data_IF_148307178631
#
_entry.id   IF_148307178631
#
_cell.length_a   1.000
_cell.length_b   1.000
_cell.length_c   1.000
_cell.angle_alpha   90.00
_cell.angle_beta   90.00
_cell.angle_gamma   90.00
#
_symmetry.space_group_name_H-M   'P 1'
#
loop_
_entity.id
_entity.type
_entity.pdbx_description
1 polymer ?
#
# COMPACT_ATOMS: atom_id res chain seq x y z
N UNK A 1 15.12 53.66 49.31
CA UNK A 1 13.77 52.78 50.22
C UNK A 1 12.44 53.76 49.82
N UNK A 2 11.53 52.54 48.94
CA UNK A 2 11.50 51.91 48.08
C UNK A 2 10.80 52.28 46.70
N UNK A 3 10.93 52.27 45.40
CA UNK A 3 10.52 50.94 44.41
C UNK A 3 9.32 50.51 44.27
N UNK A 4 8.56 50.58 43.25
CA UNK A 4 7.51 49.86 42.65
C UNK A 4 6.35 50.53 41.75
N UNK A 5 5.37 50.68 40.89
CA UNK A 5 5.72 49.15 40.01
C UNK A 5 5.23 49.86 38.53
N UNK A 6 6.08 49.77 37.38
CA UNK A 6 5.23 49.78 36.09
C UNK A 6 4.85 48.24 35.88
N UNK A 7 3.78 47.91 35.78
CA UNK A 7 3.15 46.37 35.27
C UNK A 7 2.51 46.37 33.94
N UNK A 8 3.89 46.44 33.37
CA UNK A 8 3.95 45.77 32.34
C UNK A 8 4.93 44.14 32.03
N UNK A 9 4.00 43.15 32.47
CA UNK A 9 4.07 41.89 31.78
C UNK A 9 2.76 41.05 32.30
N UNK A 10 2.65 40.38 31.36
CA UNK A 10 2.89 38.93 30.16
C UNK A 10 1.68 38.34 29.55
N UNK A 11 1.56 38.45 28.61
CA UNK A 11 0.77 37.55 27.91
C UNK A 11 1.71 36.41 27.67
N UNK A 12 1.30 35.06 28.59
CA UNK A 12 1.77 34.21 28.39
C UNK A 12 1.30 33.27 27.00
N UNK A 13 1.40 33.72 25.80
CA UNK A 13 1.12 32.88 25.31
C UNK A 13 1.93 31.08 25.10
N UNK A 14 0.98 30.35 26.09
CA UNK A 14 1.81 28.98 25.92
C UNK A 14 1.87 28.66 24.70
N UNK A 15 3.15 28.68 23.70
CA UNK A 15 3.08 28.13 23.01
C UNK A 15 3.48 26.31 23.02
N UNK A 16 2.63 25.92 23.29
CA UNK A 16 2.53 24.46 23.21
C UNK A 16 4.08 23.64 22.08
N UNK A 17 5.12 24.06 21.95
CA UNK A 17 5.76 23.30 20.73
C UNK A 17 5.47 22.07 20.75
N UNK A 18 4.60 21.40 20.16
CA UNK A 18 4.36 19.80 19.81
C UNK A 18 5.25 19.29 19.51
N UNK A 19 6.96 18.74 19.94
CA UNK A 19 8.11 18.20 19.38
C UNK A 19 7.39 16.96 18.80
N UNK A 20 7.53 16.83 17.17
CA UNK A 20 7.43 15.54 16.34
C UNK A 20 8.71 14.44 16.30
N UNK A 21 8.46 13.27 16.44
CA UNK A 21 9.20 12.44 16.80
C UNK A 21 9.36 12.02 15.60
N UNK A 22 10.38 11.69 14.51
CA UNK A 22 10.58 10.76 13.55
C UNK A 22 11.29 9.51 13.65
N UNK A 23 10.46 8.27 13.53
CA UNK A 23 10.87 6.95 13.29
C UNK A 23 11.04 6.15 12.01
N UNK A 24 12.15 6.27 11.68
CA UNK A 24 12.82 5.53 10.12
C UNK A 24 12.84 4.03 10.68
N UNK A 25 12.43 2.69 9.38
CA UNK A 25 12.92 1.79 9.34
C UNK A 25 12.86 1.64 7.99
N UNK A 26 14.36 1.36 7.55
CA UNK A 26 14.76 1.32 6.38
C UNK A 26 16.15 0.39 6.12
N UNK A 27 16.05 -0.17 4.83
CA UNK A 27 17.42 -0.77 4.02
C UNK A 27 18.65 0.23 3.93
N UNK A 28 18.13 1.58 3.69
CA UNK A 28 19.12 2.42 3.48
C UNK A 28 19.18 3.89 4.27
N UNK A 29 20.41 3.65 4.89
CA UNK A 29 20.27 4.19 6.21
C UNK A 29 20.69 5.91 6.28
N UNK A 30 20.79 6.45 4.94
CA UNK A 30 20.50 7.89 4.44
C UNK A 30 19.31 8.72 4.21
N UNK A 31 18.33 7.16 4.29
CA UNK A 31 16.65 7.82 4.42
C UNK A 31 16.63 8.98 5.27
N UNK A 32 15.88 10.28 4.91
CA UNK A 32 15.61 10.76 6.47
C UNK A 32 14.28 11.52 6.18
N UNK A 33 13.35 11.59 7.38
CA UNK A 33 11.93 12.04 6.94
C UNK A 33 11.37 12.86 5.89
N UNK A 34 12.23 13.60 5.51
CA UNK A 34 11.69 14.89 4.34
C UNK A 34 11.55 13.80 3.49
N UNK A 35 12.09 12.95 2.96
CA UNK A 35 11.66 11.86 1.57
C UNK A 35 10.64 11.22 1.59
N UNK A 36 9.81 11.26 3.25
CA UNK A 36 8.67 10.66 2.80
C UNK A 36 7.61 11.51 2.75
N UNK A 37 7.77 12.98 2.30
CA UNK A 37 6.53 13.65 2.09
C UNK A 37 6.99 13.92 0.36
N UNK A 38 6.16 14.22 -0.71
CA UNK A 38 6.37 14.54 -1.68
C UNK A 38 7.08 15.39 -2.24
N UNK A 39 6.40 16.68 -1.82
CA UNK A 39 7.44 18.26 -1.96
C UNK A 39 9.20 17.84 -2.38
N UNK A 40 9.82 16.82 -1.28
CA UNK A 40 10.66 17.17 -1.56
C UNK A 40 11.09 16.26 -3.09
N UNK A 41 10.48 15.29 -3.35
CA UNK A 41 10.62 14.43 -4.69
C UNK A 41 10.27 15.17 -5.84
N UNK A 42 9.88 16.33 -5.41
CA UNK A 42 8.69 17.24 -6.69
C UNK A 42 10.11 18.10 -6.86
N UNK A 43 10.76 18.93 -5.44
CA UNK A 43 11.50 20.15 -5.64
C UNK A 43 12.36 19.63 -7.09
N UNK A 44 12.85 18.23 -6.45
CA UNK A 44 14.45 17.30 -7.13
C UNK A 44 14.13 16.82 -8.77
N UNK A 45 12.45 16.83 -9.04
CA UNK A 45 11.71 16.56 -10.13
C UNK A 45 12.26 14.98 -10.51
N UNK A 46 12.00 13.97 -9.49
CA UNK A 46 12.11 12.82 -8.92
C UNK A 46 10.60 12.38 -9.48
N UNK A 47 9.70 12.65 -9.59
CA UNK A 47 8.26 12.22 -9.21
C UNK A 47 7.71 11.58 -10.60
N UNK A 48 7.42 10.33 -11.17
CA UNK A 48 7.13 10.25 -12.12
C UNK A 48 6.39 10.04 -12.40
N UNK A 49 5.17 10.00 -11.57
CA UNK A 49 3.92 10.03 -11.93
C UNK A 49 2.87 10.21 -10.58
N UNK A 50 1.38 9.86 -10.49
CA UNK A 50 1.16 10.08 -9.31
C UNK A 50 -0.22 9.33 -9.50
N UNK A 51 -0.96 8.49 -8.91
CA UNK A 51 -2.46 8.03 -8.76
C UNK A 51 -2.96 9.43 -8.64
N UNK A 52 -4.80 9.01 -9.18
CA UNK A 52 -5.70 9.60 -9.09
C UNK A 52 -6.46 9.54 -8.13
N UNK A 53 -7.13 10.58 -7.18
CA UNK A 53 -8.25 9.63 -5.71
C UNK A 53 -7.80 10.17 -4.88
N UNK A 54 -8.38 9.77 -3.90
CA UNK A 54 -8.34 10.44 -2.26
C UNK A 54 -6.75 9.86 -1.65
N UNK A 55 -6.40 8.94 -2.21
CA UNK A 55 -5.27 8.35 -1.50
C UNK A 55 -4.01 8.39 -2.26
N UNK A 56 -3.35 9.95 -2.87
CA UNK A 56 -2.54 9.88 -3.92
C UNK A 56 -1.31 8.38 -3.19
N UNK A 57 -0.98 7.83 -4.19
CA UNK A 57 0.43 7.42 -4.37
C UNK A 57 1.32 8.27 -5.12
N UNK A 58 2.67 8.17 -5.38
CA UNK A 58 3.50 8.78 -6.00
C UNK A 58 4.59 8.03 -6.38
N UNK A 59 4.95 7.55 -7.59
CA UNK A 59 5.87 6.95 -8.34
C UNK A 59 7.11 8.18 -8.63
N UNK A 60 7.91 7.41 -8.01
CA UNK A 60 9.56 8.30 -8.10
C UNK A 60 10.45 7.28 -8.46
N UNK A 61 11.60 8.30 -8.64
CA UNK A 61 13.09 7.62 -9.19
C UNK A 61 13.62 7.39 -7.91
N UNK A 62 14.54 6.33 -7.57
CA UNK A 62 15.62 6.87 -6.26
C UNK A 62 16.37 7.46 -6.23
N UNK A 63 16.87 7.52 -5.38
CA UNK A 63 17.71 8.59 -4.98
C UNK A 63 19.14 7.96 -5.13
N UNK A 64 19.58 6.46 -4.98
CA UNK A 64 20.60 5.46 -4.93
C UNK A 64 21.18 4.96 -6.29
N UNK A 65 19.98 4.52 -7.19
CA UNK A 65 19.51 3.61 -8.29
C UNK A 65 19.27 4.31 -9.29
N UNK A 66 19.62 4.91 -10.24
CA UNK A 66 18.33 5.43 -11.70
C UNK A 66 17.79 4.46 -12.18
N UNK A 67 17.95 4.00 -11.76
CA UNK A 67 16.98 2.50 -13.11
C UNK A 67 15.89 2.03 -11.31
N UNK A 68 16.05 2.32 -10.72
CA UNK A 68 15.41 1.95 -9.55
C UNK A 68 13.70 2.95 -9.45
N UNK A 69 13.14 2.31 -9.61
CA UNK A 69 11.63 3.47 -9.28
C UNK A 69 11.13 2.57 -8.05
N UNK A 70 10.50 3.40 -7.16
CA UNK A 70 9.80 3.08 -5.93
C UNK A 70 8.01 4.05 -5.74
N UNK A 71 7.53 3.44 -5.25
CA UNK A 71 6.09 3.83 -4.59
C UNK A 71 6.06 4.82 -3.08
N UNK A 72 5.56 5.99 -3.67
CA UNK A 72 6.00 6.47 -1.79
C UNK A 72 4.07 6.56 -1.73
N UNK A 73 3.75 5.78 -0.21
CA UNK A 73 2.44 6.41 0.09
C UNK A 73 2.26 6.58 1.17
N UNK A 74 1.73 7.42 1.63
CA UNK A 74 0.84 8.25 2.97
C UNK A 74 -0.16 7.34 3.31
N UNK A 75 -0.46 7.02 4.62
CA UNK A 75 -1.89 5.85 5.10
C UNK A 75 -2.36 7.26 5.69
N UNK A 76 -3.68 6.95 5.26
CA UNK A 76 -5.36 7.45 5.31
C UNK A 76 -5.98 6.41 5.70
N UNK A 77 -6.78 7.26 7.08
CA UNK A 77 -8.11 6.92 8.00
C UNK A 77 -9.04 6.83 6.77
N UNK A 78 -9.71 5.34 6.49
CA UNK A 78 -10.83 4.97 5.87
C UNK A 78 -12.08 5.26 6.63
N UNK A 79 -12.85 4.91 6.52
CA UNK A 79 -14.80 5.11 7.23
C UNK A 79 -14.91 6.52 7.78
N UNK A 80 -15.97 6.18 8.02
CA UNK A 80 -16.88 7.89 8.69
C UNK A 80 -15.18 8.57 9.54
N UNK A 81 -14.80 8.04 10.45
CA UNK A 81 -13.99 9.15 10.88
C UNK A 81 -12.84 9.44 9.98
N UNK A 82 -12.65 8.89 9.14
CA UNK A 82 -11.34 9.63 7.98
C UNK A 82 -12.15 10.60 6.95
N UNK A 83 -13.58 11.01 7.57
CA UNK A 83 -14.04 12.16 7.15
C UNK A 83 -13.78 13.49 7.82
N UNK A 84 -13.28 13.44 8.80
CA UNK A 84 -12.94 14.41 10.06
C UNK A 84 -11.60 14.56 10.63
N UNK A 85 -10.81 13.48 10.47
CA UNK A 85 -9.64 13.01 11.06
C UNK A 85 -8.65 12.50 9.45
N UNK A 86 -8.31 12.85 8.66
CA UNK A 86 -7.59 11.97 7.56
C UNK A 86 -6.46 11.02 7.78
N UNK A 87 -5.73 11.67 8.12
CA UNK A 87 -4.22 11.38 8.42
C UNK A 87 -3.49 10.58 9.52
N UNK A 88 -3.88 11.31 10.59
CA UNK A 88 -3.62 10.64 12.32
C UNK A 88 -4.06 9.62 12.70
N UNK A 89 -3.39 8.69 13.52
CA UNK A 89 -3.96 7.84 13.99
C UNK A 89 -3.47 7.97 15.79
N UNK A 90 -4.00 6.82 16.58
CA UNK A 90 -4.00 6.82 17.56
C UNK A 90 -2.84 6.02 17.69
N UNK A 91 -1.65 6.58 18.69
CA UNK A 91 -0.19 5.88 18.84
C UNK A 91 -0.38 4.56 20.08
N UNK A 92 -0.74 3.59 19.78
CA UNK A 92 -0.50 2.77 20.86
C UNK A 92 1.05 1.71 20.92
N UNK A 93 1.81 2.08 20.24
CA UNK A 93 3.19 1.22 20.27
C UNK A 93 3.76 1.32 18.64
N UNK A 94 5.36 1.87 18.60
CA UNK A 94 5.60 1.93 17.41
C UNK A 94 5.72 0.37 16.87
N UNK A 95 5.50 -0.71 16.86
CA UNK A 95 5.59 -1.90 16.24
C UNK A 95 4.02 -1.93 16.00
N UNK A 96 2.96 -1.25 16.57
CA UNK A 96 1.64 -1.26 15.63
C UNK A 96 1.15 -0.42 14.69
N UNK A 97 1.93 0.53 14.65
CA UNK A 97 2.12 1.25 13.51
C UNK A 97 1.66 0.85 12.22
N UNK A 98 0.97 1.13 11.53
CA UNK A 98 0.66 0.90 9.94
C UNK A 98 1.77 0.36 8.98
N UNK A 99 2.65 1.43 8.92
CA UNK A 99 3.98 1.14 8.04
C UNK A 99 4.72 0.37 8.78
N UNK A 100 5.24 0.27 9.81
CA UNK A 100 6.08 -0.68 10.59
C UNK A 100 5.46 -2.24 10.52
N UNK A 101 4.09 -2.35 10.74
CA UNK A 101 3.53 -3.61 10.75
C UNK A 101 4.11 -4.39 8.77
N UNK A 102 3.41 -3.47 7.83
CA UNK A 102 3.48 -3.84 6.85
C UNK A 102 5.08 -3.68 6.48
N UNK A 103 6.33 -3.10 6.92
CA UNK A 103 7.31 -3.17 6.22
C UNK A 103 8.11 -4.64 6.85
N UNK A 104 8.04 -5.06 8.34
CA UNK A 104 8.11 -6.30 8.59
C UNK A 104 7.03 -7.51 7.55
N UNK A 105 5.58 -7.08 7.54
CA UNK A 105 5.06 -8.29 6.54
C UNK A 105 6.14 -8.46 5.29
N UNK A 106 6.23 -7.63 4.91
CA UNK A 106 6.39 -7.52 3.63
C UNK A 106 7.90 -8.50 3.59
N UNK A 107 9.14 -7.86 4.51
CA UNK A 107 10.25 -8.71 4.54
C UNK A 107 10.10 -10.56 4.96
N UNK A 108 9.09 -10.32 5.71
CA UNK A 108 8.82 -11.91 5.87
C UNK A 108 8.35 -12.61 4.55
N UNK A 109 7.57 -12.24 4.09
CA UNK A 109 6.41 -12.71 2.73
C UNK A 109 7.76 -12.61 1.69
N UNK A 110 8.55 -12.17 1.43
CA UNK A 110 9.67 -11.76 0.98
C UNK A 110 10.84 -13.10 0.68
N UNK A 111 11.06 -12.71 2.23
CA UNK A 111 12.41 -14.00 2.74
C UNK A 111 11.28 -15.36 2.52
N UNK A 112 10.04 -15.47 2.46
CA UNK A 112 9.30 -16.70 1.76
C UNK A 112 9.40 -17.00 0.40
N UNK A 113 9.67 -15.98 -0.33
CA UNK A 113 9.77 -16.23 -1.87
C UNK A 113 8.24 -15.62 -2.40
N UNK A 114 7.37 -15.13 -1.64
CA UNK A 114 6.38 -14.35 -2.61
C UNK A 114 6.55 -13.90 -3.19
N UNK A 115 5.45 -13.53 -4.34
CA UNK A 115 5.56 -12.50 -5.16
C UNK A 115 5.23 -10.85 -4.53
N UNK A 116 5.95 -10.07 -3.55
CA UNK A 116 6.03 -9.06 -3.21
C UNK A 116 6.15 -8.37 -3.23
N UNK A 117 6.26 -6.63 -3.29
CA UNK A 117 7.33 -5.89 -3.88
C UNK A 117 8.14 -6.05 -3.02
N UNK A 118 9.61 -5.19 -2.67
CA UNK A 118 10.77 -5.17 -2.18
C UNK A 118 10.30 -3.78 -1.12
N UNK A 119 10.10 -4.02 0.08
CA UNK A 119 9.49 -2.95 1.01
C UNK A 119 10.88 -2.00 1.42
N UNK A 120 11.24 -0.74 0.65
CA UNK A 120 12.53 0.28 1.22
C UNK A 120 12.27 0.81 2.28
N UNK A 121 11.59 1.47 3.10
CA UNK A 121 11.43 2.39 4.15
C UNK A 121 10.19 2.04 4.67
N UNK A 122 9.88 2.28 6.06
CA UNK A 122 9.05 2.84 6.29
C UNK A 122 8.89 3.75 7.76
N UNK A 123 8.36 5.23 7.68
CA UNK A 123 8.32 6.09 8.38
C UNK A 123 7.28 6.30 9.37
N UNK A 124 7.66 6.65 10.32
CA UNK A 124 6.33 7.19 11.81
C UNK A 124 6.99 8.68 12.17
N UNK A 125 6.09 9.42 12.01
CA UNK A 125 5.62 10.89 12.95
C UNK A 125 4.99 10.87 13.64
N UNK A 126 5.55 11.19 15.21
CA UNK A 126 4.85 11.01 16.06
C UNK A 126 4.51 12.12 17.01
N UNK A 127 2.99 13.06 17.49
CA UNK A 127 3.02 14.07 18.10
C UNK A 127 1.83 13.53 18.77
N UNK A 128 3.16 13.47 20.27
CA UNK A 128 2.14 13.35 21.56
C UNK A 128 1.43 12.15 21.56
N UNK A 129 0.04 11.76 21.56
CA UNK A 129 -0.82 10.93 21.04
C UNK A 129 -1.06 10.21 19.74
N UNK A 130 -1.01 10.68 19.23
CA UNK A 130 -0.98 10.84 17.51
C UNK A 130 0.12 10.16 17.01
N UNK A 131 -0.38 9.61 15.62
CA UNK A 131 1.18 9.84 14.54
C UNK A 131 0.31 9.55 12.90
N UNK A 132 1.62 10.08 11.85
CA UNK A 132 1.25 9.59 10.37
C UNK A 132 2.49 8.98 10.20
N UNK A 133 2.02 7.86 8.93
CA UNK A 133 2.62 7.28 8.81
C UNK A 133 2.83 6.79 7.06
N UNK A 134 4.16 6.71 6.68
CA UNK A 134 4.11 6.72 5.04
C UNK A 134 5.22 5.15 5.18
N UNK A 135 5.21 4.96 3.71
CA UNK A 135 5.77 3.36 3.44
C UNK A 135 6.17 4.05 1.85
N UNK A 136 7.45 3.36 1.98
CA UNK A 136 7.84 3.62 0.11
C UNK A 136 8.49 1.51 -0.15
N UNK A 137 7.64 1.35 -1.02
CA UNK A 137 8.20 0.12 -1.89
C UNK A 137 8.79 -0.19 -3.05
N UNK A 138 9.59 -1.01 -3.52
CA UNK A 138 9.53 -0.76 -4.64
C UNK A 138 8.85 -0.99 -5.35
N UNK A 139 8.91 -0.37 -7.08
CA UNK A 139 7.89 -0.44 -8.08
C UNK A 139 8.13 -1.44 -8.59
N UNK A 140 7.20 -2.40 -8.81
CA UNK A 140 7.55 -3.51 -10.03
C UNK A 140 7.53 -3.09 -11.44
N UNK A 141 8.01 -3.01 -11.90
CA UNK A 141 9.18 -2.57 -13.06
C UNK A 141 7.97 -3.59 -14.36
N UNK A 142 7.54 -3.04 -15.24
CA UNK A 142 6.93 -4.05 -16.47
C UNK A 142 5.70 -4.38 -16.15
N UNK A 143 5.07 -3.86 -14.74
CA UNK A 143 3.78 -4.51 -14.31
C UNK A 143 2.55 -3.24 -14.67
N UNK A 144 0.90 -3.85 -14.58
CA UNK A 144 -0.09 -3.44 -14.59
C UNK A 144 -1.23 -3.85 -13.63
N UNK A 145 -1.46 -2.67 -13.29
CA UNK A 145 -3.32 -3.98 -12.61
C UNK A 145 -3.94 -4.13 -13.64
N UNK A 146 -4.37 -5.76 -13.01
CA UNK A 146 -5.28 -6.66 -13.66
C UNK A 146 -6.45 -6.12 -13.81
N UNK A 147 -7.36 -4.87 -12.88
CA UNK A 147 -8.45 -4.14 -13.17
C UNK A 147 -7.82 -3.74 -14.68
N UNK A 148 -6.98 -2.54 -14.88
CA UNK A 148 -6.83 -2.21 -15.87
C UNK A 148 -6.17 -2.65 -17.10
N UNK A 149 -5.84 -3.73 -16.77
CA UNK A 149 -4.85 -4.57 -18.16
C UNK A 149 -6.78 -5.18 -18.86
N UNK A 150 -7.80 -5.18 -18.06
CA UNK A 150 -8.92 -5.78 -18.62
C UNK A 150 -10.05 -4.45 -19.06
N UNK A 151 -10.00 -3.43 -18.79
CA UNK A 151 -10.28 -2.33 -19.81
C UNK A 151 -9.68 -2.51 -20.82
N UNK A 152 -9.03 -2.85 -22.00
CA UNK A 152 -7.93 -2.80 -22.66
C UNK A 152 -7.93 -4.32 -23.51
N UNK A 153 -8.10 -5.66 -22.34
CA UNK A 153 -8.03 -6.91 -23.36
C UNK A 153 -8.28 -8.05 -22.09
N UNK A 154 -8.54 -9.07 -22.77
CA UNK A 154 -8.26 -10.32 -21.72
C UNK A 154 -6.94 -10.66 -21.22
N UNK A 155 -6.70 -11.35 -20.82
CA UNK A 155 -5.45 -11.92 -20.01
C UNK A 155 -5.41 -13.45 -20.52
N UNK A 156 -4.31 -14.27 -21.19
CA UNK A 156 -4.59 -15.78 -21.24
C UNK A 156 -5.04 -16.82 -20.29
N UNK A 157 -5.05 -17.90 -20.93
CA UNK A 157 -5.37 -18.90 -19.38
C UNK A 157 -4.61 -18.92 -18.76
N UNK A 158 -3.09 -19.16 -19.18
CA UNK A 158 -1.53 -19.45 -18.45
C UNK A 158 -1.70 -18.34 -17.32
N UNK A 159 -1.86 -17.14 -17.45
CA UNK A 159 -1.70 -15.74 -16.60
C UNK A 159 -2.80 -15.77 -15.52
N UNK A 160 -3.97 -15.86 -15.88
CA UNK A 160 -5.38 -16.69 -14.93
C UNK A 160 -4.75 -17.38 -14.12
N UNK A 161 -4.31 -18.58 -14.38
CA UNK A 161 -3.73 -20.12 -13.49
C UNK A 161 -2.78 -19.45 -13.11
N UNK A 162 -1.63 -18.21 -13.34
CA UNK A 162 -0.45 -17.99 -12.43
C UNK A 162 -0.95 -17.27 -11.35
N UNK A 163 -2.04 -16.29 -11.66
CA UNK A 163 -2.93 -15.34 -10.81
C UNK A 163 -3.22 -16.57 -9.63
N UNK A 164 -4.17 -17.41 -10.02
CA UNK A 164 -4.35 -18.57 -9.32
C UNK A 164 -3.18 -19.36 -8.15
N UNK A 165 -2.08 -19.59 -8.94
CA UNK A 165 -0.92 -20.03 -7.82
C UNK A 165 -0.50 -19.14 -7.13
N UNK A 166 -0.34 -17.77 -7.46
CA UNK A 166 -0.03 -16.73 -6.47
C UNK A 166 -0.98 -16.46 -5.58
N UNK A 167 -2.03 -16.57 -5.54
CA UNK A 167 -2.94 -16.88 -4.49
C UNK A 167 -3.20 -18.07 -3.37
N UNK A 168 -2.74 -18.68 -4.15
CA UNK A 168 -2.54 -20.47 -3.39
C UNK A 168 -1.70 -20.34 -2.44
N UNK A 169 -0.33 -19.82 -2.75
CA UNK A 169 0.89 -19.42 -2.64
C UNK A 169 0.49 -18.98 -1.36
N UNK A 170 0.27 -17.78 -1.25
CA UNK A 170 0.02 -16.85 0.20
C UNK A 170 -1.13 -17.75 1.26
N UNK A 171 -2.27 -18.16 0.58
CA UNK A 171 -3.03 -18.98 1.33
C UNK A 171 -2.46 -20.49 2.53
N UNK A 172 -1.42 -20.88 1.31
CA UNK A 172 -0.88 -21.55 2.39
C UNK A 172 0.05 -21.34 3.36
N UNK A 173 0.27 -19.82 2.73
CA UNK A 173 1.55 -19.68 4.16
C UNK A 173 1.00 -19.28 5.12
N UNK A 174 -0.72 -19.01 5.18
CA UNK A 174 -1.52 -18.91 5.73
C UNK A 174 -1.62 -16.67 6.16
N UNK A 175 -1.47 -16.37 5.30
CA UNK A 175 -1.86 -14.89 4.53
C UNK A 175 -3.02 -14.35 4.33
N UNK A 176 -4.05 -13.85 4.82
CA UNK A 176 -5.36 -13.21 4.81
C UNK A 176 -4.88 -11.92 4.56
N UNK A 177 -5.33 -11.29 3.35
CA UNK A 177 -5.30 -10.47 2.23
C UNK A 177 -6.69 -9.48 2.80
N UNK A 178 -6.68 -8.99 3.38
CA UNK A 178 -8.34 -8.41 3.84
C UNK A 178 -8.51 -7.24 2.70
N UNK A 179 -7.54 -6.90 1.49
CA UNK A 179 -8.03 -5.86 0.37
C UNK A 179 -8.03 -6.83 -0.83
N UNK A 180 -8.09 -8.23 -0.74
CA UNK A 180 -8.11 -8.91 -2.36
C UNK A 180 -8.97 -8.37 -3.20
N UNK A 181 -8.49 -7.75 -4.35
CA UNK A 181 -9.30 -7.30 -5.27
C UNK A 181 -8.32 -7.45 -6.68
N UNK A 182 -8.95 -6.60 -7.96
CA UNK A 182 -8.11 -6.95 -9.57
C UNK A 182 -7.21 -5.97 -9.30
N UNK A 183 -7.45 -4.71 -8.66
CA UNK A 183 -6.35 -3.71 -8.79
C UNK A 183 -5.09 -3.89 -7.58
N UNK A 184 -5.24 -4.81 -6.81
CA UNK A 184 -4.46 -4.94 -5.69
C UNK A 184 -3.34 -6.57 -6.77
N UNK A 185 -3.73 -6.75 -8.16
CA UNK A 185 -3.18 -7.61 -8.30
C UNK A 185 -1.99 -7.02 -9.81
N UNK A 186 -0.83 -6.93 -9.95
CA UNK A 186 -0.26 -6.56 -10.88
C UNK A 186 0.36 -8.11 -11.61
N UNK A 187 -0.06 -7.63 -13.19
CA UNK A 187 0.91 -8.85 -14.06
C UNK A 187 1.92 -8.07 -14.49
N UNK A 188 3.18 -8.79 -14.38
CA UNK A 188 3.89 -8.36 -15.07
C UNK A 188 4.65 -8.84 -16.35
N UNK A 189 3.98 -8.34 -17.78
CA UNK A 189 4.06 -9.18 -18.61
C UNK A 189 5.60 -9.82 -19.16
N UNK A 190 6.70 -8.79 -18.70
CA UNK A 190 8.15 -9.79 -19.00
C UNK A 190 8.79 -10.90 -18.77
N UNK A 191 7.95 -11.21 -17.33
CA UNK A 191 8.43 -12.77 -17.20
C UNK A 191 7.19 -13.22 -16.57
N UNK A 192 5.86 -13.11 -16.93
CA UNK A 192 4.85 -13.61 -16.93
C UNK A 192 4.26 -13.80 -15.51
N UNK A 193 4.73 -12.97 -14.80
CA UNK A 193 4.69 -13.33 -13.15
C UNK A 193 3.59 -12.16 -12.44
N UNK A 194 2.54 -13.15 -11.45
CA UNK A 194 1.41 -12.36 -10.75
C UNK A 194 2.23 -11.95 -9.74
N UNK A 195 2.46 -10.37 -9.29
CA UNK A 195 2.38 -9.73 -7.97
C UNK A 195 1.31 -8.98 -7.31
N UNK A 196 0.88 -9.68 -5.89
CA UNK A 196 0.09 -9.37 -4.96
C UNK A 196 0.56 -7.58 -4.30
N UNK A 197 -0.14 -6.76 -4.06
CA UNK A 197 0.39 -5.52 -3.16
C UNK A 197 -0.13 -4.84 -2.82
N UNK A 198 -0.22 -4.13 -1.72
CA UNK A 198 -1.33 -3.39 -0.48
C UNK A 198 -1.48 -4.00 0.42
N UNK A 199 -0.31 -4.54 1.50
CA UNK A 199 -0.32 -5.13 2.35
C UNK A 199 -1.10 -4.51 3.36
N UNK A 200 -1.59 -3.46 3.76
CA UNK A 200 -2.30 -2.46 4.67
C UNK A 200 -3.07 -3.59 5.29
N UNK A 201 -2.87 -3.29 6.82
CA UNK A 201 -3.95 -4.44 7.82
C UNK A 201 -3.83 -6.08 7.32
N UNK A 202 -2.88 -6.37 6.29
CA UNK A 202 -2.61 -8.05 6.06
C UNK A 202 -2.01 -8.58 7.36
N UNK A 203 -2.35 -10.02 7.30
CA UNK A 203 -1.50 -11.01 8.86
C UNK A 203 -1.64 -12.12 8.62
N UNK A 204 -0.93 -12.85 9.23
CA UNK A 204 -0.46 -14.22 9.36
C UNK A 204 -1.65 -14.76 9.66
N UNK A 205 -2.72 -15.75 9.53
CA UNK A 205 -4.09 -16.73 10.46
C UNK A 205 -3.40 -17.95 9.94
N UNK A 206 -3.80 -18.74 10.84
CA UNK A 206 -4.12 -20.58 10.44
C UNK A 206 -4.91 -20.71 9.64
N UNK A 207 -4.10 -21.04 8.48
CA UNK A 207 -5.10 -21.82 7.32
C UNK A 207 -6.10 -22.58 7.35
N UNK A 208 -7.15 -22.11 7.26
CA UNK A 208 -8.18 -22.49 6.95
C UNK A 208 -9.45 -21.86 5.64
N UNK A 209 -10.02 -23.27 4.81
CA UNK A 209 -10.66 -23.05 3.51
C UNK A 209 -11.77 -21.84 3.53
N UNK A 210 -12.46 -21.81 5.11
CA UNK A 210 -13.81 -20.67 5.05
C UNK A 210 -13.22 -19.23 4.75
N UNK A 211 -12.12 -18.67 5.47
CA UNK A 211 -11.71 -17.29 4.69
C UNK A 211 -10.92 -17.41 3.94
N UNK A 212 -10.09 -18.58 3.41
CA UNK A 212 -9.82 -18.70 2.00
C UNK A 212 -10.56 -18.56 1.12
N UNK A 213 -11.77 -19.15 0.74
CA UNK A 213 -13.00 -19.20 0.03
C UNK A 213 -13.28 -17.83 -0.07
N UNK A 214 -13.40 -17.02 0.90
CA UNK A 214 -14.24 -15.47 1.71
C UNK A 214 -13.01 -14.81 0.64
N UNK A 215 -11.67 -14.70 0.77
CA UNK A 215 -11.13 -14.01 -0.18
C UNK A 215 -11.54 -14.11 -1.90
N UNK A 216 -11.20 -15.50 -2.03
CA UNK A 216 -11.40 -15.84 -3.73
C UNK A 216 -13.13 -14.93 -4.05
N UNK A 217 -13.84 -15.30 -2.93
CA UNK A 217 -15.28 -14.78 -3.55
C UNK A 217 -14.99 -12.97 -3.55
N UNK A 218 -14.31 -12.47 -2.88
CA UNK A 218 -14.38 -10.86 -2.34
C UNK A 218 -13.59 -10.27 -3.61
N UNK A 219 -12.33 -11.79 -4.59
CA UNK A 219 -11.71 -10.88 -5.67
C UNK A 219 -12.73 -11.13 -6.94
N UNK A 220 -13.79 -12.09 -6.86
CA UNK A 220 -14.69 -12.30 -7.64
C UNK A 220 -15.66 -11.17 -7.97
N UNK A 221 -15.90 -10.45 -6.64
CA UNK A 221 -16.61 -9.57 -6.92
C UNK A 221 -16.11 -8.14 -6.90
N UNK A 222 -14.99 -7.89 -6.88
CA UNK A 222 -13.47 -6.98 -7.04
C UNK A 222 -14.21 -6.97 -8.91
N UNK A 223 -13.94 -8.20 -9.56
CA UNK A 223 -14.00 -8.09 -10.78
C UNK A 223 -15.49 -7.60 -11.44
N UNK A 224 -16.61 -8.30 -11.02
CA UNK A 224 -17.81 -7.92 -11.29
C UNK A 224 -18.01 -6.21 -10.91
N UNK A 225 -17.27 -5.63 -10.11
CA UNK A 225 -17.96 -4.36 -9.70
C UNK A 225 -17.27 -3.66 -10.55
N UNK A 226 -15.81 -4.06 -11.17
CA UNK A 226 -15.17 -2.80 -11.90
C UNK A 226 -15.69 -3.26 -13.63
N UNK A 227 -16.07 -4.18 -13.90
CA UNK A 227 -17.07 -4.56 -14.92
C UNK A 227 -18.62 -3.43 -15.27
N UNK A 228 -18.95 -3.62 -13.82
CA UNK A 228 -20.15 -2.91 -14.06
C UNK A 228 -20.05 -1.22 -14.01
N UNK A 229 -18.69 -0.76 -13.23
CA UNK A 229 -18.27 0.39 -13.59
C UNK A 229 -17.87 0.75 -14.93
N UNK A 230 -17.25 -0.21 -15.65
CA UNK A 230 -16.91 0.19 -17.14
C UNK A 230 -18.05 0.22 -17.77
N UNK A 231 -19.14 -0.68 -17.30
CA UNK A 231 -20.09 -0.70 -18.74
C UNK A 231 -21.05 0.41 -17.94
N UNK A 232 -20.87 1.48 -17.00
CA UNK A 232 -21.45 2.47 -16.65
C UNK A 232 -20.85 3.28 -17.51
N UNK A 233 -19.70 3.63 -17.96
CA UNK A 233 -18.87 4.47 -18.89
C UNK A 233 -18.56 4.27 -20.34
N UNK A 234 -19.47 2.84 -20.41
CA UNK A 234 -19.19 2.51 -21.83
C UNK A 234 -18.17 2.08 -22.23
N UNK A 235 -17.21 1.63 -21.40
CA UNK A 235 -16.34 0.94 -21.74
C UNK A 235 -15.95 -0.75 -21.70
N UNK A 236 -14.98 -1.09 -22.45
CA UNK A 236 -15.12 -2.73 -22.48
C UNK A 236 -14.31 -2.65 -21.07
N UNK A 237 -14.93 -4.15 -20.46
CA UNK A 237 -14.03 -4.98 -19.67
C UNK A 237 -13.82 -6.44 -19.99
N UNK A 238 -12.79 -6.88 -20.09
CA UNK A 238 -12.66 -8.25 -21.17
C UNK A 238 -12.69 -9.65 -19.58
N UNK A 239 -12.85 -9.15 -18.69
CA UNK A 239 -13.29 -10.58 -17.57
C UNK A 239 -14.85 -11.13 -18.04
N UNK A 240 -14.61 -12.07 -17.87
CA UNK A 240 -15.50 -13.55 -18.15
C UNK A 240 -15.68 -14.54 -17.21
N UNK A 241 -16.51 -15.79 -17.33
CA UNK A 241 -16.46 -16.97 -16.22
C UNK A 241 -15.35 -18.05 -17.01
N UNK A 242 -14.69 -18.07 -18.18
CA UNK A 242 -13.52 -18.73 -18.44
C UNK A 242 -12.63 -18.10 -18.00
N UNK A 243 -12.32 -16.87 -17.63
CA UNK A 243 -10.99 -16.06 -17.14
C UNK A 243 -11.25 -16.52 -15.33
N UNK A 244 -12.42 -16.94 -15.29
CA UNK A 244 -12.77 -16.94 -13.42
C UNK A 244 -12.28 -18.98 -13.21
N UNK A 245 -12.79 -19.62 -14.00
CA UNK A 245 -12.39 -21.16 -13.88
C UNK A 245 -10.91 -20.78 -14.43
N UNK A 246 -10.20 -20.43 -15.19
CA UNK A 246 -8.59 -20.53 -15.11
C UNK A 246 -8.20 -19.99 -14.05
N UNK A 247 -8.26 -19.24 -13.76
CA UNK A 247 -7.74 -19.06 -12.49
C UNK A 247 -8.06 -19.48 -11.02
N UNK A 248 -9.31 -20.10 -10.67
CA UNK A 248 -9.67 -21.06 -9.85
C UNK A 248 -8.84 -22.84 -10.14
N UNK A 249 -8.57 -23.39 -11.85
CA UNK A 249 -7.46 -23.74 -12.25
C UNK A 249 -6.18 -24.33 -11.14
N UNK A 250 -5.39 -22.93 -11.35
CA UNK A 250 -3.96 -22.65 -11.26
C UNK A 250 -4.24 -22.52 -9.50
N UNK A 251 -5.26 -22.03 -8.86
CA UNK A 251 -5.28 -21.68 -7.36
C UNK A 251 -5.32 -23.36 -6.95
N UNK A 252 -6.31 -24.22 -7.64
CA UNK A 252 -6.31 -25.48 -7.48
C UNK A 252 -5.38 -26.51 -7.70
N UNK A 253 -4.58 -26.22 -8.12
CA UNK A 253 -3.38 -26.90 -9.09
C UNK A 253 -1.99 -26.73 -8.10
N UNK A 254 -2.07 -26.11 -7.20
CA UNK A 254 -0.53 -26.08 -6.06
C UNK A 254 -1.15 -26.70 -4.88
#
# INVERSE_FOLDING_TARGET
MPRFTNALARNKQVTVNMFVYHHILSEHPNLESRHFYPHFWQDEDLVLGASGGRNTVYFISSLFDEDQQWVLRHYYRGGLPGKLIKDQFLFSGYERTRAVREYRLLQALRAKGLPVPRVIAAHVARAGVTYRSNIIVERVKDSQDVGRILLEKNLPDTAWEAIGRMIASFHEEGLSHVDLNCKNILWQSSNEKAWLIDFDRCAFRTPDAQWQQAQLDRLLRSFNKESQIAASENKPFHFNEKSWRALLNGYKAS
#
